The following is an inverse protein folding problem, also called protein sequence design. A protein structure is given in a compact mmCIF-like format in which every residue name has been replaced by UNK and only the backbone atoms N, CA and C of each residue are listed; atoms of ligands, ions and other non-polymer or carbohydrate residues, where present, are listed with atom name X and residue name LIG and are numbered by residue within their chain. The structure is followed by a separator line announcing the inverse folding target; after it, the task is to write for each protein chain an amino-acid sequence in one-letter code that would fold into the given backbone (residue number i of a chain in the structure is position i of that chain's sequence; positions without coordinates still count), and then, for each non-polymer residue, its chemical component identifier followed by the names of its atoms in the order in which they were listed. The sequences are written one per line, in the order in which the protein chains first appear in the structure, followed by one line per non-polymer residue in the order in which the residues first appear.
data_IF_458391959694
#
_entry.id   IF_458391959694
#
_cell.length_a   1.000
_cell.length_b   1.000
_cell.length_c   1.000
_cell.angle_alpha   90.00
_cell.angle_beta   90.00
_cell.angle_gamma   90.00
#
_symmetry.space_group_name_H-M   'P 1'
#
loop_
_entity.id
_entity.type
_entity.pdbx_description
1 polymer ?
#
# COMPACT_ATOMS: atom_id res chain seq x y z
N UNK A 1 12.10 2.18 -4.13
CA UNK A 1 10.95 2.53 -4.26
C UNK A 1 9.81 1.75 -3.71
N UNK A 2 9.89 0.10 -4.12
CA UNK A 2 9.28 -0.61 -3.34
C UNK A 2 8.70 -0.70 -1.70
N UNK A 3 10.79 -1.05 -1.17
CA UNK A 3 10.95 -0.91 0.37
C UNK A 3 10.11 0.34 0.84
N UNK A 4 10.66 1.52 0.47
CA UNK A 4 10.20 2.73 1.06
C UNK A 4 8.31 2.72 0.76
N UNK A 5 7.83 2.29 -0.33
CA UNK A 5 6.26 2.40 -0.31
C UNK A 5 5.73 1.32 0.47
N UNK A 6 6.44 0.44 0.89
CA UNK A 6 5.77 -0.35 1.90
C UNK A 6 6.08 -0.27 2.96
N UNK A 7 6.73 0.45 3.67
CA UNK A 7 7.57 0.66 4.73
C UNK A 7 7.06 1.60 5.23
N UNK A 8 6.00 2.72 4.59
CA UNK A 8 4.47 3.72 4.84
C UNK A 8 3.10 3.06 4.69
N UNK A 9 2.98 2.26 3.78
CA UNK A 9 1.79 1.58 3.38
C UNK A 9 1.61 0.84 4.45
N UNK A 10 2.68 -0.24 4.98
CA UNK A 10 2.22 -1.47 5.89
C UNK A 10 1.55 -0.77 7.48
N UNK A 11 2.26 0.15 8.60
CA UNK A 11 2.00 0.52 9.24
C UNK A 11 0.29 1.21 9.55
N UNK A 12 0.32 2.34 8.47
CA UNK A 12 -0.74 3.03 8.20
C UNK A 12 -1.88 2.02 7.72
N UNK A 13 -1.89 0.78 7.08
CA UNK A 13 -3.21 -0.15 6.56
C UNK A 13 -3.76 -0.61 8.10
N UNK A 14 -2.15 -0.59 9.01
CA UNK A 14 -2.55 -2.20 9.89
C UNK A 14 -3.14 -1.30 10.84
N UNK A 15 -2.97 0.24 11.33
CA UNK A 15 -3.83 1.11 12.21
C UNK A 15 -4.85 1.40 11.62
N UNK A 16 -5.40 1.70 10.23
CA UNK A 16 -6.30 2.25 10.11
C UNK A 16 -7.00 0.83 9.75
N UNK A 17 -7.09 -0.74 9.73
CA UNK A 17 -7.94 -1.91 9.52
C UNK A 17 -7.83 -2.16 10.66
N UNK A 18 -7.25 -2.36 11.87
CA UNK A 18 -7.37 -2.23 13.28
C UNK A 18 -8.50 -1.27 13.47
N UNK A 19 -8.61 -0.04 13.00
CA UNK A 19 -9.01 0.64 13.75
C UNK A 19 -10.81 0.61 13.21
N UNK A 20 -11.37 0.25 11.82
CA UNK A 20 -12.40 -0.37 10.96
C UNK A 20 -12.81 -1.58 11.48
N UNK A 21 -11.81 -2.74 11.94
CA UNK A 21 -12.18 -3.32 12.14
C UNK A 21 -12.74 -3.79 13.41
N UNK A 22 -11.91 -3.28 14.65
CA UNK A 22 -12.15 -3.53 16.47
C UNK A 22 -13.01 -2.32 16.59
N UNK A 23 -13.08 -0.86 16.76
CA UNK A 23 -13.28 0.53 17.09
C UNK A 23 -14.33 0.91 16.44
N UNK A 24 -14.27 0.81 14.85
CA UNK A 24 -15.12 2.02 14.21
C UNK A 24 -16.74 1.50 14.11
N UNK A 25 -17.58 1.79 14.75
CA UNK A 25 -18.75 1.80 14.73
C UNK A 25 -19.66 1.63 13.63
N UNK A 26 -20.49 0.72 13.38
CA UNK A 26 -21.56 0.61 12.04
C UNK A 26 -22.62 1.74 12.16
N UNK A 27 -22.07 3.00 11.59
CA UNK A 27 -22.39 4.07 11.09
C UNK A 27 -22.51 4.97 9.61
N UNK A 28 -22.72 6.07 8.95
CA UNK A 28 -23.18 6.15 7.97
C UNK A 28 -21.72 6.75 7.27
N UNK A 29 -20.81 7.53 8.50
CA UNK A 29 -19.56 7.82 8.31
C UNK A 29 -18.81 7.22 7.81
N UNK A 30 -18.70 5.73 8.36
CA UNK A 30 -17.68 4.24 8.92
C UNK A 30 -18.02 3.63 7.59
N UNK A 31 -19.49 3.48 6.46
CA UNK A 31 -19.84 3.10 5.91
C UNK A 31 -19.31 4.22 4.34
N UNK A 32 -19.56 5.53 4.54
CA UNK A 32 -18.73 6.26 3.72
C UNK A 32 -17.28 5.84 3.37
N UNK A 33 -16.57 5.52 4.46
CA UNK A 33 -14.99 5.52 4.52
C UNK A 33 -14.65 4.29 3.76
N UNK A 34 -15.45 3.24 3.98
CA UNK A 34 -14.81 1.67 2.87
C UNK A 34 -15.39 1.77 2.16
N UNK A 35 -16.33 2.31 1.79
CA UNK A 35 -16.74 2.75 0.04
C UNK A 35 -15.90 3.37 -0.90
N UNK A 36 -15.39 4.32 0.17
CA UNK A 36 -14.15 5.49 -0.47
C UNK A 36 -12.82 4.82 -0.69
N UNK A 37 -12.68 4.25 0.32
CA UNK A 37 -11.31 2.85 0.15
C UNK A 37 -11.76 1.88 -0.68
N UNK A 38 -12.82 1.52 -0.68
CA UNK A 38 -12.98 0.26 -1.96
C UNK A 38 -12.82 0.80 -3.68
N UNK A 39 -13.31 2.02 -3.53
CA UNK A 39 -13.89 2.76 -4.45
C UNK A 39 -12.41 3.32 -5.20
N UNK A 40 -11.26 3.98 -4.33
CA UNK A 40 -10.03 3.97 -4.49
C UNK A 40 -9.19 2.40 -4.81
N UNK A 41 -9.33 1.39 -4.54
CA UNK A 41 -8.85 -0.01 -4.67
C UNK A 41 -9.34 -0.31 -6.55
N UNK A 42 -10.28 0.40 -6.91
CA UNK A 42 -10.62 -0.18 -8.17
C UNK A 42 -10.07 1.78 -8.77
N UNK A 43 -9.83 2.10 -8.88
CA UNK A 43 -8.84 3.43 -9.66
C UNK A 43 -7.72 2.52 -10.59
N UNK A 44 -7.80 2.77 -11.78
CA UNK A 44 -6.96 2.47 -12.69
C UNK A 44 -5.37 2.95 -12.35
N UNK A 45 -4.46 2.06 -12.46
CA UNK A 45 -2.84 3.02 -11.88
C UNK A 45 -2.47 3.84 -12.93
N UNK A 46 -3.11 4.07 -14.26
CA UNK A 46 -2.46 4.97 -14.94
C UNK A 46 -2.97 6.23 -14.28
N UNK A 47 -4.21 6.45 -13.71
CA UNK A 47 -4.81 7.41 -13.31
C UNK A 47 -4.35 7.57 -11.93
N UNK A 48 -4.11 6.83 -11.35
CA UNK A 48 -3.21 7.16 -10.12
C UNK A 48 -1.81 7.89 -10.39
N UNK A 49 -0.82 7.14 -11.33
CA UNK A 49 0.07 7.40 -12.20
C UNK A 49 0.30 9.07 -12.46
N UNK A 50 -0.71 9.61 -13.13
CA UNK A 50 -0.71 11.14 -13.83
C UNK A 50 -0.86 11.81 -12.45
N UNK A 51 -2.33 10.97 -11.93
CA UNK A 51 -2.23 12.21 -10.33
C UNK A 51 -1.22 12.43 -9.51
N UNK A 52 -0.17 11.63 -9.55
CA UNK A 52 0.80 11.17 -8.44
C UNK A 52 1.55 12.62 -9.69
N UNK A 53 1.90 12.17 -10.86
CA UNK A 53 2.65 13.21 -11.24
C UNK A 53 2.41 14.90 -11.43
N UNK A 54 0.77 14.85 -11.23
CA UNK A 54 0.48 16.34 -11.21
C UNK A 54 0.74 16.34 -9.56
N UNK A 55 0.41 15.92 -9.08
CA UNK A 55 0.83 16.45 -7.57
C UNK A 55 2.40 16.62 -6.77
N UNK A 56 3.12 14.99 -6.73
CA UNK A 56 4.17 14.85 -6.08
C UNK A 56 5.50 15.47 -7.73
N UNK A 57 5.27 15.28 -8.45
CA UNK A 57 6.30 15.75 -9.43
C UNK A 57 6.08 17.17 -9.79
N UNK A 58 4.85 17.70 -10.32
CA UNK A 58 4.82 19.16 -10.58
C UNK A 58 4.56 19.95 -9.52
N UNK A 59 3.56 19.65 -8.40
CA UNK A 59 2.99 20.70 -7.27
C UNK A 59 4.14 20.66 -6.29
N UNK A 60 4.27 19.60 -5.93
CA UNK A 60 5.50 19.58 -4.98
C UNK A 60 7.21 19.73 -5.01
N UNK A 61 7.23 19.93 -6.45
CA UNK A 61 8.46 20.14 -7.06
C UNK A 61 9.58 18.98 -6.74
N UNK A 62 9.09 17.80 -6.35
CA UNK A 62 10.10 16.76 -6.29
C UNK A 62 10.62 15.98 -7.90
N UNK A 63 10.43 16.61 -8.96
CA UNK A 63 10.87 15.96 -9.99
C UNK A 63 10.37 14.71 -10.39
N UNK A 64 10.86 13.93 -11.24
CA UNK A 64 10.66 12.31 -11.48
C UNK A 64 11.69 12.07 -10.46
N UNK A 65 11.24 11.43 -9.19
CA UNK A 65 11.94 10.75 -8.38
C UNK A 65 11.62 9.55 -7.57
N UNK A 66 12.61 8.75 -6.88
CA UNK A 66 12.34 7.41 -6.24
C UNK A 66 11.32 7.78 -5.21
N UNK A 67 11.05 9.28 -4.94
CA UNK A 67 10.59 9.71 -3.66
C UNK A 67 9.02 9.94 -3.95
N UNK A 68 8.82 10.40 -5.32
CA UNK A 68 7.29 10.60 -5.48
C UNK A 68 6.95 9.09 -6.34
N UNK A 69 7.82 8.58 -6.98
CA UNK A 69 7.60 7.24 -7.43
C UNK A 69 6.81 6.25 -6.42
N UNK A 70 7.25 6.42 -4.89
CA UNK A 70 7.03 5.40 -3.62
C UNK A 70 5.80 5.58 -3.19
N UNK A 71 5.76 7.22 -3.15
CA UNK A 71 4.34 8.34 -2.45
C UNK A 71 3.30 7.47 -3.10
N UNK A 72 3.23 7.94 -4.39
CA UNK A 72 2.46 6.85 -5.70
C UNK A 72 2.07 5.99 -5.68
N UNK A 73 3.16 4.59 -5.30
CA UNK A 73 3.09 3.56 -4.56
C UNK A 73 2.16 3.37 -3.63
N UNK A 74 2.49 4.11 -2.06
CA UNK A 74 1.67 4.28 -1.10
C UNK A 74 0.15 4.32 -1.30
N UNK A 75 -0.28 5.20 -2.29
CA UNK A 75 -1.37 5.59 -2.53
C UNK A 75 -2.26 4.61 -3.44
N UNK A 76 -1.54 3.39 -3.87
CA UNK A 76 -2.15 2.39 -4.72
C UNK A 76 -2.55 1.26 -3.60
N UNK A 77 -1.08 0.96 -2.73
CA UNK A 77 -1.36 -0.23 -1.87
C UNK A 77 -1.78 0.27 -0.01
N UNK A 78 -2.46 1.60 -0.31
CA UNK A 78 -3.03 1.67 1.22
C UNK A 78 -4.48 1.12 1.22
N UNK A 79 -5.18 1.20 -0.24
CA UNK A 79 -6.46 0.79 0.18
C UNK A 79 -6.38 -0.63 0.28
N UNK A 80 -5.75 -1.24 -0.42
CA UNK A 80 -5.83 -2.95 -0.39
C UNK A 80 -5.44 -3.74 0.99
N UNK A 81 -4.05 -2.58 1.26
CA UNK A 81 -4.06 -3.39 2.57
C UNK A 81 -4.83 -3.01 3.78
N UNK A 82 -5.57 -1.59 3.84
CA UNK A 82 -6.21 -1.41 4.76
C UNK A 82 -7.91 -2.58 4.63
N UNK A 83 -8.36 -2.65 3.77
CA UNK A 83 -9.31 -3.82 3.12
C UNK A 83 -8.97 -5.21 3.74
N UNK A 84 -7.93 -5.82 3.27
CA UNK A 84 -7.32 -7.18 4.00
C UNK A 84 -6.73 -7.31 5.09
N UNK A 85 -6.47 -6.02 6.14
CA UNK A 85 -6.14 -5.86 7.18
C UNK A 85 -7.23 -6.02 7.84
N UNK A 86 -8.29 -5.41 7.53
CA UNK A 86 -10.05 -5.37 8.21
C UNK A 86 -10.50 -6.56 8.06
N UNK A 87 -10.57 -7.29 6.88
CA UNK A 87 -10.95 -8.23 6.56
C UNK A 87 -10.70 -9.87 7.14
N UNK A 88 -8.96 -9.50 7.17
CA UNK A 88 -8.15 -10.40 8.10
C UNK A 88 -8.30 -11.00 9.69
N UNK A 89 -8.81 -9.48 10.07
CA UNK A 89 -9.20 -9.51 11.88
C UNK A 89 -10.74 -10.00 11.96
N UNK A 90 -11.63 -9.38 10.86
CA UNK A 90 -13.23 -9.91 10.94
C UNK A 90 -13.24 -11.76 11.13
N UNK A 91 -12.32 -12.19 10.12
CA UNK A 91 -12.27 -13.68 10.00
C UNK A 91 -11.36 -14.26 11.36
N UNK A 92 -11.49 -13.43 11.99
CA UNK A 92 -10.80 -14.06 13.67
C UNK A 92 -12.39 -14.62 14.42
N UNK A 93 -12.70 -15.92 15.06
CA UNK A 93 -13.84 -15.74 15.56
C UNK A 93 -14.17 -15.05 17.08
N UNK A 94 -15.26 -14.77 17.16
CA UNK A 94 -15.85 -13.91 18.35
C UNK A 94 -15.64 -14.16 19.87
N UNK A 95 -15.37 -15.73 19.99
CA UNK A 95 -15.24 -16.70 20.96
C UNK A 95 -14.00 -15.74 21.55
N UNK A 96 -13.09 -15.74 20.70
CA UNK A 96 -11.54 -15.52 21.18
C UNK A 96 -11.74 -14.34 22.25
N UNK A 97 -12.39 -13.12 21.29
CA UNK A 97 -12.43 -11.54 22.06
C UNK A 97 -13.20 -12.04 23.42
N UNK A 98 -14.47 -12.43 23.21
CA UNK A 98 -14.96 -12.47 24.52
C UNK A 98 -14.17 -13.44 25.62
N UNK A 99 -13.33 -14.83 25.11
CA UNK A 99 -12.95 -15.75 26.36
C UNK A 99 -11.74 -14.94 26.95
N UNK A 100 -10.75 -13.59 26.07
CA UNK A 100 -9.79 -13.05 26.35
C UNK A 100 -10.62 -12.07 27.47
N UNK A 101 -11.82 -11.58 27.47
CA UNK A 101 -12.15 -10.76 28.12
C UNK A 101 -12.76 -11.24 29.24
N UNK A 102 -13.89 -12.57 29.39
CA UNK A 102 -14.04 -12.90 30.28
C UNK A 102 -12.79 -13.15 31.15
N UNK A 103 -11.63 -13.47 31.49
CA UNK A 103 -10.32 -13.65 32.10
C UNK A 103 -9.80 -12.42 32.14
N UNK A 104 -10.63 -11.37 32.16
CA UNK A 104 -10.14 -9.86 33.10
C UNK A 104 -9.27 -8.76 32.13
N UNK A 105 -8.78 -9.41 30.61
CA UNK A 105 -8.12 -8.60 29.62
C UNK A 105 -8.54 -7.45 29.50
N UNK A 106 -8.42 -6.29 29.02
CA UNK A 106 -8.54 -5.29 28.30
C UNK A 106 -8.82 -4.99 26.75
N UNK A 107 -9.72 -4.71 26.18
CA UNK A 107 -10.07 -4.52 24.77
C UNK A 107 -8.60 -4.91 24.01
N UNK A 108 -7.27 -3.50 24.37
CA UNK A 108 -5.97 -3.09 23.77
C UNK A 108 -5.47 -4.76 23.70
N UNK A 109 -5.32 -4.82 25.27
CA UNK A 109 -4.90 -6.57 25.35
C UNK A 109 -5.21 -7.83 24.52
N UNK A 110 -6.47 -7.48 24.54
CA UNK A 110 -6.72 -8.40 23.53
C UNK A 110 -6.98 -8.61 22.10
N UNK A 111 -7.01 -7.34 21.65
CA UNK A 111 -6.46 -7.21 20.33
C UNK A 111 -5.31 -7.14 20.05
N UNK A 112 -3.83 -6.88 20.78
CA UNK A 112 -2.89 -7.08 20.89
C UNK A 112 -2.46 -8.58 20.68
N UNK A 113 -2.92 -9.01 21.89
CA UNK A 113 -2.26 -10.31 21.90
C UNK A 113 -3.05 -11.73 21.51
N UNK A 114 -4.26 -11.53 21.26
CA UNK A 114 -4.77 -12.16 20.97
C UNK A 114 -5.64 -12.66 19.19
N UNK A 115 -6.42 -11.24 19.11
CA UNK A 115 -6.85 -10.71 17.69
C UNK A 115 -5.86 -10.65 16.57
N UNK A 116 -4.91 -9.94 16.99
CA UNK A 116 -4.14 -9.56 16.04
C UNK A 116 -3.18 -10.67 15.28
N UNK A 117 -2.50 -11.45 16.55
CA UNK A 117 -1.85 -12.65 16.41
C UNK A 117 -2.53 -13.56 15.44
N UNK A 118 -3.48 -13.91 15.77
CA UNK A 118 -4.49 -15.01 14.72
C UNK A 118 -4.99 -14.38 13.52
N UNK A 119 -5.03 -13.41 13.40
CA UNK A 119 -5.11 -13.02 11.62
C UNK A 119 -4.09 -12.43 11.17
N UNK A 120 -2.72 -12.54 11.50
CA UNK A 120 -1.30 -12.79 10.75
C UNK A 120 -0.91 -13.00 9.51
N UNK A 121 -1.53 -14.52 9.62
CA UNK A 121 -1.41 -15.48 8.48
C UNK A 121 -2.33 -14.96 7.42
N UNK A 122 -3.29 -14.36 7.35
CA UNK A 122 -3.94 -13.29 6.37
C UNK A 122 -3.41 -11.90 6.20
N UNK A 123 -3.33 -11.11 7.41
CA UNK A 123 -2.32 -9.66 6.83
C UNK A 123 -0.97 -10.30 6.00
N UNK A 124 -0.26 -10.73 6.54
CA UNK A 124 0.83 -11.25 5.99
C UNK A 124 0.52 -11.93 3.85
N UNK A 125 -0.22 -12.52 4.23
CA UNK A 125 -0.92 -13.18 2.46
C UNK A 125 -1.20 -11.48 1.85
N UNK A 126 -1.68 -10.84 2.56
CA UNK A 126 -2.41 -9.63 1.84
C UNK A 126 -1.34 -8.44 1.78
N UNK A 127 -0.21 -8.19 2.40
CA UNK A 127 1.04 -7.85 2.05
C UNK A 127 2.14 -8.63 0.90
N UNK A 128 2.10 -9.82 1.05
CA UNK A 128 2.99 -10.62 0.26
C UNK A 128 2.35 -10.62 -1.39
N UNK A 129 0.75 -10.02 -1.25
CA UNK A 129 0.03 -9.98 -2.66
C UNK A 129 0.08 -8.72 -2.82
N UNK A 130 0.03 -7.68 -2.38
CA UNK A 130 0.41 -5.96 -2.53
C UNK A 130 1.70 -5.75 -2.86
N UNK A 131 2.51 -6.32 -2.37
CA UNK A 131 3.78 -5.95 -2.56
C UNK A 131 4.54 -7.00 -4.15
N UNK A 132 4.09 -7.69 -4.58
CA UNK A 132 3.86 -8.35 -5.65
C UNK A 132 3.32 -7.67 -7.12
N UNK A 133 2.60 -7.25 -6.67
CA UNK A 133 1.73 -5.98 -7.60
C UNK A 133 2.22 -4.91 -7.49
N UNK A 134 2.90 -4.41 -6.58
CA UNK A 134 3.85 -3.10 -6.90
C UNK A 134 5.41 -3.05 -7.75
N UNK A 135 5.60 -4.98 -7.42
CA UNK A 135 6.66 -4.74 -8.05
C UNK A 135 6.53 -4.69 -9.42
N UNK A 136 5.23 -5.32 -9.96
CA UNK A 136 5.25 -5.72 -11.74
C UNK A 136 4.55 -3.98 -12.04
N UNK A 137 4.45 -3.10 -10.85
CA UNK A 137 3.52 -1.63 -11.71
C UNK A 137 4.44 -1.11 -12.64
N UNK A 138 4.18 -0.63 -13.67
CA UNK A 138 4.80 0.06 -14.60
C UNK A 138 4.23 1.49 -14.83
N UNK A 139 2.77 1.39 -14.77
CA UNK A 139 2.13 2.79 -15.39
C UNK A 139 2.21 3.80 -14.55
N UNK A 140 2.12 3.28 -13.22
CA UNK A 140 2.55 4.68 -12.35
C UNK A 140 4.29 4.99 -12.24
N UNK A 141 5.11 4.46 -12.34
CA UNK A 141 6.60 4.72 -12.14
C UNK A 141 6.62 5.40 -13.14
N UNK A 142 6.26 5.28 -14.88
CA UNK A 142 6.71 5.99 -15.92
C UNK A 142 6.32 7.51 -15.46
N UNK A 143 5.09 7.76 -15.09
CA UNK A 143 4.99 8.87 -15.01
C UNK A 143 5.62 9.97 -13.82
N UNK A 144 6.19 8.79 -12.74
CA UNK A 144 6.33 9.30 -10.96
C UNK A 144 7.78 9.48 -10.92
N UNK A 145 8.50 8.40 -11.42
CA UNK A 145 9.92 8.08 -10.97
C UNK A 145 10.82 8.34 -12.33
N UNK A 146 10.25 8.61 -13.25
CA UNK A 146 10.73 8.27 -14.74
C UNK A 146 11.51 7.36 -15.38
N UNK A 147 11.80 7.33 -16.36
CA UNK A 147 12.70 6.42 -17.37
C UNK A 147 13.91 6.20 -17.58
N UNK A 148 14.77 6.42 -16.13
CA UNK A 148 16.38 7.16 -16.19
C UNK A 148 16.81 5.82 -15.20
N UNK A 149 17.50 5.89 -16.05
CA UNK A 149 19.09 4.45 -15.77
C UNK A 149 19.96 5.31 -15.05
N UNK A 150 19.93 5.08 -13.54
CA UNK A 150 21.24 5.63 -13.13
C UNK A 150 21.99 4.77 -13.22
N UNK A 151 23.20 5.97 -13.60
CA UNK A 151 24.52 5.60 -13.99
C UNK A 151 25.22 4.99 -12.65
N UNK A 152 24.96 5.32 -11.96
CA UNK A 152 26.03 4.42 -10.34
C UNK A 152 24.46 3.76 -9.92
N UNK A 153 25.86 2.21 -9.85
CA UNK A 153 24.91 1.30 -9.44
C UNK A 153 24.26 1.31 -7.91
N UNK A 154 24.95 2.21 -7.08
CA UNK A 154 24.60 2.52 -5.54
C UNK A 154 24.13 3.46 -4.96
N UNK A 155 23.98 4.47 -6.31
CA UNK A 155 22.92 5.91 -5.91
C UNK A 155 21.85 6.24 -4.89
N UNK A 156 21.91 5.69 -3.56
CA UNK A 156 20.93 6.29 -2.24
C UNK A 156 20.30 7.03 -2.95
N UNK A 157 20.59 8.14 -3.32
CA UNK A 157 19.48 9.57 -3.52
C UNK A 157 18.75 9.42 -3.91
N UNK A 158 17.33 9.83 -2.91
CA UNK A 158 15.94 9.24 -2.80
C UNK A 158 15.42 10.18 -3.75
N UNK A 159 16.00 11.50 -4.00
CA UNK A 159 15.30 12.12 -5.02
C UNK A 159 15.61 12.11 -6.14
N UNK A 160 16.82 11.24 -6.76
CA UNK A 160 17.01 11.00 -7.84
C UNK A 160 15.75 10.28 -8.42
N UNK A 161 15.62 10.49 -10.13
CA UNK A 161 14.96 9.86 -10.80
C UNK A 161 15.59 8.49 -11.13
N UNK A 162 14.48 7.07 -11.12
CA UNK A 162 14.76 5.79 -11.36
C UNK A 162 13.74 4.75 -11.98
N UNK A 163 14.35 3.88 -11.88
CA UNK A 163 13.57 2.70 -12.52
C UNK A 163 13.49 1.61 -11.86
N UNK A 164 12.33 0.83 -12.32
CA UNK A 164 11.68 -0.43 -11.87
C UNK A 164 12.90 -1.61 -12.86
N UNK A 165 13.16 -2.69 -12.65
CA UNK A 165 12.86 -3.81 -13.29
C UNK A 165 12.09 -3.76 -14.30
N UNK A 166 10.39 -3.60 -14.23
CA UNK A 166 9.22 -4.05 -14.78
C UNK A 166 9.35 -2.57 -15.95
N UNK A 167 9.76 -1.25 -15.48
CA UNK A 167 9.68 -0.45 -16.22
C UNK A 167 10.94 -0.04 -17.15
N UNK A 168 12.21 -0.58 -17.01
CA UNK A 168 13.23 -1.15 -17.55
C UNK A 168 12.43 -1.82 -18.82
N UNK A 169 11.65 -3.25 -18.91
CA UNK A 169 12.05 -4.25 -19.38
C UNK A 169 11.38 -3.55 -20.51
N UNK A 170 9.72 -2.70 -20.12
CA UNK A 170 8.60 -2.28 -20.99
C UNK A 170 9.24 -0.83 -22.44
N UNK A 171 10.61 -0.11 -20.81
CA UNK A 171 11.35 0.89 -22.52
C UNK A 171 12.09 -0.07 -23.23
N UNK A 172 12.31 -1.04 -23.04
CA UNK A 172 13.61 -1.82 -24.12
C UNK A 172 12.51 -2.37 -25.11
N UNK A 173 11.37 -2.93 -24.68
CA UNK A 173 10.30 -4.00 -25.93
C UNK A 173 9.58 -2.50 -26.08
N UNK A 174 9.70 -1.33 -25.70
CA UNK A 174 8.75 -0.12 -26.67
C UNK A 174 9.61 0.41 -27.15
N UNK A 175 10.94 0.92 -27.38
CA UNK A 175 11.88 1.17 -27.54
C UNK A 175 12.54 0.57 -29.45
N UNK A 176 11.99 -0.60 -29.25
CA UNK A 176 12.64 -1.82 -30.36
C UNK A 176 13.94 -2.32 -30.33
N UNK A 177 14.39 -2.30 -28.77
CA UNK A 177 15.91 -2.57 -28.48
C UNK A 177 15.97 -3.98 -27.91
N UNK A 178 15.02 -4.43 -28.39
CA UNK A 178 14.93 -6.06 -27.93
C UNK A 178 14.18 -6.93 -29.25
N UNK A 179 14.88 -7.49 -30.41
CA UNK A 179 14.65 -8.29 -31.08
C UNK A 179 13.35 -9.43 -30.73
#
# INVERSE_FOLDING_TARGET
MLFLSMAVSIPLALGAGIYLAEYARENRLTKCIRLSVESLATVPSIVLGLFGMIIFVNQMHLGFSILGGSLTLVLLNLPMLVRVTEESIRTVPHDYEEASLALGATKLQTICKVILPSAMPGIITGITLTAGRALGETAILIFTAGTTVSRFMYDTDVMAGGETLAVHLWYLLSAGLVP
#
